data_IF_931331364640
#
_entry.id   IF_931331364640
#
_cell.length_a   1.000
_cell.length_b   1.000
_cell.length_c   1.000
_cell.angle_alpha   90.00
_cell.angle_beta   90.00
_cell.angle_gamma   90.00
#
_symmetry.space_group_name_H-M   'P 1'
#
loop_
_entity.id
_entity.type
_entity.pdbx_description
1 polymer ?
#
# COMPACT_ATOMS: atom_id res chain seq x y z
N UNK A 1 -19.75 -2.80 13.56
CA UNK A 1 -19.56 -2.54 14.69
C UNK A 1 -20.90 -3.59 15.57
N UNK A 2 -21.96 -2.58 15.11
CA UNK A 2 -23.29 -3.28 15.87
C UNK A 2 -23.80 -4.77 15.01
N UNK A 3 -23.74 -5.26 14.22
CA UNK A 3 -24.44 -6.11 13.38
C UNK A 3 -22.98 -7.40 13.76
N UNK A 4 -21.48 -6.79 13.79
CA UNK A 4 -20.37 -7.76 13.98
C UNK A 4 -20.36 -8.48 15.48
N UNK A 5 -20.91 -7.42 16.59
CA UNK A 5 -21.12 -7.64 17.81
C UNK A 5 -22.30 -8.69 18.00
N UNK A 6 -23.64 -8.41 17.14
CA UNK A 6 -24.85 -9.29 17.77
C UNK A 6 -24.50 -10.51 17.25
N UNK A 7 -23.38 -10.82 15.98
CA UNK A 7 -22.94 -12.03 15.83
C UNK A 7 -21.92 -12.59 16.65
N UNK A 8 -21.45 -12.15 18.11
CA UNK A 8 -20.59 -12.65 18.89
C UNK A 8 -19.74 -12.56 18.54
N UNK A 9 -19.16 -11.34 17.57
CA UNK A 9 -17.77 -11.06 17.27
C UNK A 9 -17.41 -10.26 17.88
N UNK A 10 -16.08 -10.41 18.21
CA UNK A 10 -15.55 -9.29 18.94
C UNK A 10 -14.78 -8.09 18.63
N UNK A 11 -15.68 -6.55 17.95
CA UNK A 11 -14.88 -5.53 17.42
C UNK A 11 -13.72 -5.12 18.18
N UNK A 12 -12.60 -4.51 17.21
CA UNK A 12 -11.58 -3.85 18.12
C UNK A 12 -11.55 -2.72 17.15
N UNK A 13 -11.42 -1.09 17.35
CA UNK A 13 -11.31 -0.34 16.82
C UNK A 13 -9.54 -0.36 16.35
N UNK A 14 -9.11 -0.02 16.07
CA UNK A 14 -7.72 0.60 15.44
C UNK A 14 -7.61 2.32 14.85
N UNK A 15 -7.02 2.64 15.77
CA UNK A 15 -6.91 4.29 15.28
C UNK A 15 -5.53 4.63 15.19
N UNK A 16 -4.25 3.75 16.12
CA UNK A 16 -2.84 4.09 16.07
C UNK A 16 -1.93 2.80 15.35
N UNK A 17 -1.08 2.70 14.79
CA UNK A 17 -0.21 1.21 14.24
C UNK A 17 -0.07 0.54 15.61
N UNK A 18 -1.16 -0.76 15.04
CA UNK A 18 -1.24 -1.66 15.73
C UNK A 18 -0.25 -3.31 15.34
N UNK A 19 0.54 -4.37 15.46
CA UNK A 19 0.97 -5.07 15.36
C UNK A 19 -0.51 -6.50 15.47
N UNK A 20 -1.21 -7.03 14.50
CA UNK A 20 -2.51 -7.66 14.27
C UNK A 20 -1.87 -9.10 14.93
N UNK A 21 -0.68 -9.45 14.05
CA UNK A 21 0.21 -10.45 14.21
C UNK A 21 1.57 -10.63 13.64
N UNK A 22 2.07 -11.66 14.09
CA UNK A 22 3.59 -11.65 13.91
C UNK A 22 3.90 -11.12 12.78
N UNK A 23 4.60 -10.05 12.84
CA UNK A 23 5.08 -9.43 11.52
C UNK A 23 4.08 -8.88 10.63
N UNK A 24 3.04 -8.81 10.99
CA UNK A 24 2.13 -7.89 10.15
C UNK A 24 1.00 -6.97 10.94
N UNK A 25 1.38 -5.73 10.38
CA UNK A 25 0.59 -4.23 11.05
C UNK A 25 -0.35 -3.58 10.12
N UNK A 26 -0.94 -3.26 10.99
CA UNK A 26 -2.03 -2.08 10.31
C UNK A 26 -1.00 -0.58 10.57
N UNK A 27 -1.20 -0.01 9.57
CA UNK A 27 -0.51 2.00 10.06
C UNK A 27 -1.52 2.76 10.96
N UNK A 28 -2.76 1.98 11.77
CA UNK A 28 -3.53 2.73 12.04
C UNK A 28 -4.61 3.70 10.67
N UNK A 29 -5.55 4.10 11.41
CA UNK A 29 -6.18 5.70 10.38
C UNK A 29 -5.62 6.69 9.93
N UNK A 30 -5.48 6.67 8.51
CA UNK A 30 -4.73 7.73 7.80
C UNK A 30 -5.86 8.26 7.07
N UNK A 31 -5.33 9.72 6.81
CA UNK A 31 -6.40 10.90 5.74
C UNK A 31 -6.85 11.29 6.70
N UNK A 32 -8.08 12.36 5.98
CA UNK A 32 -8.75 13.24 6.40
C UNK A 32 -10.30 13.11 6.03
N UNK A 33 -10.27 13.01 4.98
CA UNK A 33 -11.85 13.20 4.13
C UNK A 33 -12.19 11.33 3.81
N UNK A 34 -11.34 10.80 3.65
CA UNK A 34 -11.86 8.94 3.56
C UNK A 34 -10.51 8.52 4.34
N UNK A 35 -10.72 8.34 5.77
CA UNK A 35 -9.70 7.68 6.48
C UNK A 35 -9.54 6.17 5.92
N UNK A 36 -8.38 5.54 5.80
CA UNK A 36 -8.54 4.43 5.41
C UNK A 36 -7.08 4.01 6.37
N UNK A 37 -6.91 2.45 6.35
CA UNK A 37 -5.80 1.49 6.88
C UNK A 37 -4.86 0.80 5.52
N UNK A 38 -3.80 0.94 5.58
CA UNK A 38 -2.96 0.29 5.00
C UNK A 38 -1.96 -1.47 5.96
N UNK A 39 -2.01 -2.78 4.96
CA UNK A 39 -1.12 -3.17 5.72
C UNK A 39 -0.01 -3.71 5.65
N UNK A 40 0.78 -3.55 6.67
CA UNK A 40 2.35 -3.90 6.11
C UNK A 40 2.99 -5.49 6.75
N UNK A 41 4.24 -5.83 6.03
CA UNK A 41 4.04 -7.05 6.51
C UNK A 41 6.11 -6.66 6.75
N UNK A 42 6.16 -7.35 7.65
CA UNK A 42 7.88 -7.39 8.02
C UNK A 42 8.71 -8.56 7.45
N UNK A 43 9.10 -8.50 6.63
CA UNK A 43 10.06 -9.51 6.32
C UNK A 43 11.55 -9.14 6.18
N UNK A 44 12.25 -9.89 5.84
CA UNK A 44 13.60 -9.88 5.59
C UNK A 44 14.33 -9.14 4.58
N UNK A 45 13.62 -8.88 3.67
CA UNK A 45 13.61 -8.16 2.13
C UNK A 45 13.48 -6.42 2.45
N UNK A 46 12.81 -6.38 3.63
CA UNK A 46 12.42 -4.88 3.78
C UNK A 46 10.12 -5.18 4.11
N UNK A 47 10.31 -4.08 3.95
CA UNK A 47 8.70 -3.86 4.44
C UNK A 47 7.47 -4.09 3.06
N UNK A 48 6.28 -5.38 2.74
CA UNK A 48 5.58 -5.07 1.87
C UNK A 48 4.50 -4.26 2.65
N UNK A 49 3.76 -3.22 1.88
CA UNK A 49 3.05 -2.62 1.86
C UNK A 49 2.01 -3.07 0.99
N UNK A 50 0.63 -2.98 1.74
CA UNK A 50 -0.64 -3.69 0.76
C UNK A 50 -1.72 -2.09 1.10
N UNK A 51 -1.90 -1.23 0.18
CA UNK A 51 -2.87 -0.44 0.18
C UNK A 51 -4.41 -1.24 -0.53
N UNK A 52 -5.62 -0.89 0.02
CA UNK A 52 -7.40 -0.55 -0.52
C UNK A 52 -7.19 0.18 -1.80
N UNK A 53 -7.16 1.92 -1.60
CA UNK A 53 -7.07 2.82 -2.71
C UNK A 53 -6.30 3.98 -2.38
N UNK A 54 -5.73 4.13 -1.16
CA UNK A 54 -4.64 5.25 -0.95
C UNK A 54 -5.15 6.37 -1.12
N UNK A 55 -6.44 6.57 -0.81
CA UNK A 55 -6.88 8.37 -0.77
C UNK A 55 -6.26 9.28 0.10
N UNK A 56 -5.30 8.80 1.40
CA UNK A 56 -4.17 9.56 1.62
C UNK A 56 -2.96 9.86 1.46
N UNK A 57 -3.10 9.31 0.05
CA UNK A 57 -1.87 9.45 -0.64
C UNK A 57 -0.66 7.97 -0.49
N UNK A 58 -0.32 7.55 -2.29
CA UNK A 58 0.60 6.20 -1.20
C UNK A 58 2.06 6.76 -1.42
N UNK A 59 2.48 7.32 -1.37
CA UNK A 59 3.72 8.00 -0.86
C UNK A 59 3.76 8.29 0.55
N UNK A 60 2.81 8.86 1.08
CA UNK A 60 2.35 9.24 2.75
C UNK A 60 2.44 7.89 2.93
N UNK A 61 1.57 7.01 2.47
CA UNK A 61 1.75 5.36 3.33
C UNK A 61 2.79 4.57 3.28
N UNK A 62 3.58 4.84 2.13
CA UNK A 62 5.00 4.29 2.21
C UNK A 62 5.64 4.94 3.45
N UNK A 63 5.94 6.43 3.29
CA UNK A 63 6.74 7.31 4.64
C UNK A 63 5.92 6.89 5.97
N UNK A 64 4.63 6.25 6.29
CA UNK A 64 4.10 6.12 7.18
C UNK A 64 4.99 4.59 7.95
N UNK A 65 4.61 3.22 6.55
CA UNK A 65 5.08 2.48 6.82
C UNK A 65 6.07 2.34 7.15
N UNK A 66 7.06 2.88 6.88
CA UNK A 66 8.80 3.19 7.09
C UNK A 66 9.16 3.54 8.83
N UNK A 67 8.24 4.54 8.60
CA UNK A 67 8.08 5.28 10.12
C UNK A 67 7.68 4.12 11.44
N UNK A 68 6.84 3.47 10.98
CA UNK A 68 6.19 2.68 12.43
C UNK A 68 7.69 1.60 12.54
N UNK A 69 8.39 1.18 11.60
CA UNK A 69 8.95 0.02 11.54
C UNK A 69 10.50 -0.05 11.86
N UNK A 70 10.84 1.64 11.43
CA UNK A 70 12.10 2.22 11.12
C UNK A 70 12.51 1.30 10.00
N UNK A 71 12.21 0.94 8.66
CA UNK A 71 12.99 -0.05 7.91
C UNK A 71 12.01 0.46 6.29
N UNK A 72 13.22 0.18 5.21
CA UNK A 72 12.55 0.35 3.71
C UNK A 72 11.54 -0.39 3.27
N UNK A 73 10.93 0.00 2.37
CA UNK A 73 10.04 -0.76 1.85
C UNK A 73 10.37 -1.61 0.73
N UNK A 74 10.10 -2.88 0.52
CA UNK A 74 10.43 -3.87 -0.88
C UNK A 74 9.49 -3.67 -1.69
N UNK A 75 8.23 -3.79 -1.07
CA UNK A 75 6.98 -4.20 -2.00
C UNK A 75 5.93 -2.99 -2.01
N UNK A 76 5.62 -2.41 -3.07
CA UNK A 76 4.33 -1.88 -2.23
C UNK A 76 3.07 -2.18 -3.56
N UNK A 77 2.04 -2.64 -3.38
CA UNK A 77 0.69 -3.12 -3.91
C UNK A 77 -0.65 -2.12 -3.66
N UNK A 78 -1.56 -2.63 -4.73
CA UNK A 78 -2.96 -2.66 -4.39
C UNK A 78 -3.19 -0.95 -5.56
N UNK A 79 -4.30 -0.95 -5.09
CA UNK A 79 -5.03 0.75 -5.38
C UNK A 79 -4.36 2.05 -4.93
N UNK A 80 -4.13 2.90 -5.96
CA UNK A 80 -2.80 4.15 -5.56
C UNK A 80 -4.00 5.68 -5.73
N UNK A 81 -5.16 5.33 -6.16
CA UNK A 81 -5.97 6.38 -6.27
C UNK A 81 -5.79 7.56 -7.38
N UNK A 82 -4.80 7.24 -8.82
CA UNK A 82 -4.14 8.20 -9.50
C UNK A 82 -4.99 8.18 -10.75
N UNK A 83 -6.28 7.81 -10.79
CA UNK A 83 -6.83 7.38 -12.35
C UNK A 83 -6.97 8.87 -13.26
N UNK A 84 -7.28 9.91 -11.71
CA UNK A 84 -7.73 11.52 -12.08
C UNK A 84 -6.53 12.57 -12.19
N UNK A 85 -5.00 11.58 -12.28
CA UNK A 85 -3.78 12.27 -12.05
C UNK A 85 -2.93 12.69 -13.24
N UNK A 86 -2.55 13.98 -13.65
CA UNK A 86 -1.52 14.47 -14.83
C UNK A 86 -0.59 13.04 -15.30
N UNK A 87 0.29 12.88 -16.03
CA UNK A 87 1.04 12.03 -16.03
C UNK A 87 2.63 13.00 -15.18
N UNK A 88 2.57 14.51 -15.04
CA UNK A 88 3.61 15.01 -14.27
C UNK A 88 3.44 14.32 -12.62
N UNK A 89 2.26 14.18 -12.48
CA UNK A 89 1.73 14.22 -10.88
C UNK A 89 2.00 12.48 -10.35
N UNK A 90 2.14 11.28 -11.48
CA UNK A 90 2.10 10.29 -11.25
C UNK A 90 3.60 10.14 -11.69
N UNK A 91 4.13 10.57 -12.35
CA UNK A 91 5.47 10.52 -12.59
C UNK A 91 6.53 11.39 -11.20
N UNK A 92 5.89 12.31 -10.62
CA UNK A 92 6.47 12.90 -9.34
C UNK A 92 6.48 11.80 -8.18
N UNK A 93 5.22 11.00 -8.03
CA UNK A 93 5.23 9.76 -7.26
C UNK A 93 5.51 8.84 -7.71
N UNK A 94 6.09 8.03 -8.48
CA UNK A 94 6.97 7.34 -9.43
C UNK A 94 8.35 7.73 -8.28
N UNK A 95 8.89 8.97 -8.95
CA UNK A 95 10.50 9.58 -8.31
C UNK A 95 10.21 9.73 -6.54
N UNK A 96 9.67 9.91 -6.07
CA UNK A 96 8.98 9.61 -4.68
C UNK A 96 9.15 8.25 -4.29
N UNK A 97 9.27 7.21 -4.83
CA UNK A 97 8.75 5.72 -4.38
C UNK A 97 10.67 5.13 -4.97
N UNK A 98 10.89 5.90 -6.19
CA UNK A 98 12.54 5.47 -6.46
C UNK A 98 13.37 6.15 -5.14
N UNK A 99 13.22 7.43 -4.56
CA UNK A 99 13.93 8.31 -3.67
C UNK A 99 13.95 7.29 -2.30
N UNK A 100 12.75 6.68 -2.39
CA UNK A 100 12.44 5.94 -0.92
C UNK A 100 12.81 4.49 -0.80
N UNK A 101 13.35 4.15 -1.58
CA UNK A 101 13.97 3.10 -2.12
C UNK A 101 12.73 1.70 -2.24
N UNK A 102 11.86 1.91 -2.92
CA UNK A 102 10.70 0.63 -3.38
C UNK A 102 11.20 0.28 -4.17
N UNK A 103 11.89 -0.99 -3.73
CA UNK A 103 12.37 -1.76 -5.05
C UNK A 103 10.55 -2.33 -6.21
N UNK A 104 10.04 -2.62 -5.45
CA UNK A 104 9.00 -3.42 -6.40
C UNK A 104 7.28 -2.82 -6.21
N UNK A 105 6.78 -2.64 -7.15
CA UNK A 105 5.43 -2.09 -7.56
C UNK A 105 4.53 -2.96 -8.06
N UNK A 106 3.27 -2.68 -7.59
CA UNK A 106 2.02 -3.63 -7.98
C UNK A 106 0.62 -2.80 -8.35
N UNK A 107 0.95 -1.56 -8.54
CA UNK A 107 -0.33 -0.51 -9.18
C UNK A 107 -1.84 -1.22 -9.27
N UNK A 108 -2.96 -1.04 -9.07
CA UNK A 108 -4.28 -2.00 -9.49
C UNK A 108 -5.35 -0.91 -9.71
N UNK A 109 -6.18 -1.66 -9.97
CA UNK A 109 -7.65 -1.07 -9.65
C UNK A 109 -8.45 0.65 -9.86
N UNK A 110 -7.92 1.25 -8.99
CA UNK A 110 -8.51 2.58 -9.05
C UNK A 110 -7.34 3.86 -9.03
N UNK A 111 -6.18 2.99 -9.51
CA UNK A 111 -4.86 3.42 -10.25
C UNK A 111 -5.38 4.04 -11.75
N UNK A 112 -5.97 3.10 -12.29
CA UNK A 112 -5.78 3.85 -13.61
C UNK A 112 -5.35 3.39 -14.62
N UNK A 113 -6.09 2.71 -15.94
CA UNK A 113 -5.20 2.21 -16.74
C UNK A 113 -3.81 2.84 -17.28
N UNK A 114 -4.25 3.72 -17.70
CA UNK A 114 -2.89 4.80 -18.23
C UNK A 114 -1.72 4.76 -17.11
N UNK A 115 -2.07 5.30 -16.02
CA UNK A 115 -1.46 5.60 -14.67
C UNK A 115 -1.20 3.99 -14.62
N UNK A 116 -1.43 2.73 -14.51
CA UNK A 116 -0.56 1.87 -14.75
C UNK A 116 0.33 1.24 -15.96
N UNK A 117 0.42 1.62 -16.82
CA UNK A 117 1.29 1.67 -18.22
C UNK A 117 2.59 2.51 -17.41
N UNK A 118 2.31 3.71 -16.58
CA UNK A 118 3.55 4.51 -16.34
C UNK A 118 4.04 4.13 -15.36
N UNK A 119 3.34 3.16 -14.30
CA UNK A 119 4.09 2.19 -13.31
C UNK A 119 4.75 1.23 -13.96
N UNK A 120 4.66 0.40 -14.80
CA UNK A 120 4.91 -0.94 -15.89
C UNK A 120 6.28 -0.46 -16.42
N UNK A 121 6.08 1.06 -17.42
CA UNK A 121 7.32 1.71 -17.95
C UNK A 121 8.72 1.95 -17.00
N UNK A 122 7.94 2.41 -15.37
CA UNK A 122 8.90 3.06 -14.60
C UNK A 122 9.63 2.22 -13.83
N UNK A 123 9.43 0.91 -13.54
CA UNK A 123 9.60 -0.04 -12.70
C UNK A 123 9.84 -1.41 -13.39
N UNK A 124 10.01 -1.16 -14.80
CA UNK A 124 10.39 -2.81 -15.86
C UNK A 124 10.00 -3.93 -14.93
N UNK A 125 11.20 -4.86 -14.53
CA UNK A 125 10.83 -5.81 -14.43
C UNK A 125 10.74 -6.16 -13.01
N UNK A 126 11.07 -5.17 -11.97
CA UNK A 126 10.26 -5.20 -10.82
C UNK A 126 8.81 -4.51 -10.59
N UNK A 127 8.15 -4.43 -11.78
CA UNK A 127 6.64 -4.08 -11.90
C UNK A 127 5.96 -5.60 -11.76
N UNK A 128 5.03 -5.41 -10.77
CA UNK A 128 4.38 -7.10 -10.37
C UNK A 128 2.84 -6.76 -10.76
N UNK A 129 2.52 -7.77 -12.01
CA UNK A 129 1.34 -7.27 -12.54
C UNK A 129 0.22 -7.98 -11.81
N UNK A 130 -0.81 -7.15 -11.33
CA UNK A 130 -1.81 -7.42 -10.48
C UNK A 130 -2.92 -7.76 -11.61
N UNK A 131 -3.83 -8.48 -10.67
CA UNK A 131 -5.56 -8.91 -11.13
C UNK A 131 -5.90 -9.93 -10.40
N UNK A 132 -7.31 -10.19 -10.45
CA UNK A 132 -7.97 -11.33 -10.22
C UNK A 132 -7.41 -12.72 -10.17
N UNK A 133 -7.40 -13.30 -9.01
CA UNK A 133 -6.76 -14.75 -8.81
C UNK A 133 -5.40 -14.80 -9.23
N UNK A 134 -4.93 -13.52 -8.94
CA UNK A 134 -3.20 -13.75 -8.77
C UNK A 134 -2.90 -14.20 -7.51
N UNK A 135 -2.18 -14.77 -7.72
CA UNK A 135 -1.16 -15.71 -6.22
C UNK A 135 0.59 -14.53 -6.32
N UNK A 136 0.47 -13.51 -5.39
CA UNK A 136 1.79 -13.09 -5.24
C UNK A 136 2.99 -13.70 -4.01
N UNK A 137 3.44 -15.02 -4.93
CA UNK A 137 4.71 -15.04 -4.36
C UNK A 137 5.61 -14.32 -3.89
N UNK A 138 6.22 -14.54 -2.33
CA UNK A 138 7.86 -13.69 -2.28
C UNK A 138 8.31 -14.76 -1.43
N UNK A 139 9.36 -14.77 -1.69
CA UNK A 139 10.39 -15.75 -1.09
C UNK A 139 10.87 -14.88 -0.53
N UNK A 140 10.78 -14.71 1.14
CA UNK A 140 11.37 -14.42 2.24
C UNK A 140 12.52 -14.98 2.90
#
# INVERSE_FOLDING_TARGET
>A
VKRTEKAGGKVVKVTEPVELCKNVYLTGEMGTDIIEHSLIFDTSKGLIVITGCAHPGVTEIVSKAREILNKDVYFVFGGFHLMQKSQAQVQAIIKQFEAAGVVKCGATHCTGDQQIEWFKEAYGDDYVSMGVGKIIKIVI
#
